data_IF_358940513592
#
_entry.id   IF_358940513592
#
_cell.length_a   1.000
_cell.length_b   1.000
_cell.length_c   1.000
_cell.angle_alpha   90.00
_cell.angle_beta   90.00
_cell.angle_gamma   90.00
#
_symmetry.space_group_name_H-M   'P 1'
#
loop_
_entity.id
_entity.type
_entity.pdbx_description
1 polymer ?
#
# COMPACT_ATOMS: atom_id res chain seq x y z
N UNK A 1 14.44 -16.15 9.88
CA UNK A 1 14.65 -15.03 8.76
C UNK A 1 13.62 -14.87 7.62
N UNK A 2 13.60 -13.91 7.05
CA UNK A 2 12.47 -13.34 6.54
C UNK A 2 12.70 -13.83 5.09
N UNK A 3 11.83 -14.32 4.27
CA UNK A 3 11.83 -14.87 2.82
C UNK A 3 12.07 -13.64 1.77
N UNK A 4 10.89 -12.89 1.41
CA UNK A 4 10.81 -11.47 0.71
C UNK A 4 11.05 -10.50 1.56
N UNK A 5 11.55 -10.25 2.44
CA UNK A 5 11.94 -9.20 3.24
C UNK A 5 13.16 -9.05 4.24
N UNK A 6 14.05 -7.87 4.29
CA UNK A 6 14.89 -8.08 4.99
C UNK A 6 14.49 -6.98 6.16
N UNK A 7 15.39 -7.05 7.56
CA UNK A 7 15.23 -6.53 8.20
C UNK A 7 16.62 -6.31 8.61
N UNK A 8 16.84 -4.65 9.27
CA UNK A 8 18.43 -4.52 9.31
C UNK A 8 17.93 -3.52 10.67
N UNK A 9 18.87 -3.31 11.58
CA UNK A 9 18.76 -2.29 12.73
C UNK A 9 20.51 -1.61 12.73
N UNK A 10 20.37 -0.17 12.19
CA UNK A 10 21.55 0.65 12.03
C UNK A 10 21.34 1.58 12.97
N UNK A 11 21.93 1.53 14.49
CA UNK A 11 21.63 2.62 15.71
C UNK A 11 20.14 2.09 16.08
N UNK A 12 19.68 3.35 16.03
CA UNK A 12 18.34 3.50 16.78
C UNK A 12 17.09 3.23 15.40
N UNK A 13 17.45 3.42 14.50
CA UNK A 13 17.08 3.11 12.71
C UNK A 13 16.20 1.58 12.61
N UNK A 14 15.24 1.30 12.33
CA UNK A 14 15.27 0.07 11.91
C UNK A 14 14.73 0.17 10.12
N UNK A 15 15.05 -0.87 9.79
CA UNK A 15 15.01 -0.71 8.61
C UNK A 15 14.25 -2.13 7.79
N UNK A 16 13.33 -1.92 7.05
CA UNK A 16 12.38 -3.41 6.52
C UNK A 16 11.91 -2.81 5.15
N UNK A 17 12.93 -3.54 4.50
CA UNK A 17 13.54 -3.60 3.09
C UNK A 17 12.32 -4.71 2.38
N UNK A 18 11.04 -4.37 1.30
CA UNK A 18 10.46 -5.09 0.82
C UNK A 18 11.64 -6.05 -0.34
N UNK A 19 11.64 -7.43 -0.48
CA UNK A 19 13.10 -7.80 -1.59
C UNK A 19 12.37 -9.08 -2.16
N UNK A 20 11.72 -8.79 -3.39
CA UNK A 20 11.49 -9.56 -3.99
C UNK A 20 11.50 -8.82 -5.25
N UNK A 21 12.50 -7.89 -5.62
CA UNK A 21 12.58 -6.89 -7.23
C UNK A 21 12.56 -7.55 -8.33
N UNK A 22 12.64 -8.71 -8.48
CA UNK A 22 12.01 -9.46 -9.98
C UNK A 22 11.34 -9.64 -10.36
N UNK A 23 9.76 -9.74 -9.27
CA UNK A 23 8.39 -9.55 -9.41
C UNK A 23 8.18 -7.95 -8.92
N UNK A 24 9.20 -6.37 -9.20
CA UNK A 24 8.48 -5.80 -8.70
C UNK A 24 7.77 -5.82 -7.29
N UNK A 25 8.52 -6.40 -6.27
CA UNK A 25 8.26 -6.49 -4.95
C UNK A 25 6.38 -6.71 -4.51
N UNK A 26 6.05 -7.71 -5.68
CA UNK A 26 4.97 -7.91 -5.55
C UNK A 26 4.08 -8.49 -4.05
N UNK A 27 3.08 -8.06 -3.45
CA UNK A 27 2.44 -8.70 -2.39
C UNK A 27 1.62 -9.84 -1.90
N UNK A 28 2.35 -10.32 -1.09
CA UNK A 28 1.49 -11.74 -0.84
C UNK A 28 1.31 -11.76 0.69
N UNK A 29 0.95 -12.84 0.92
CA UNK A 29 0.21 -13.10 2.38
C UNK A 29 1.51 -13.72 3.24
N UNK A 30 2.65 -14.34 2.41
CA UNK A 30 3.49 -14.52 3.44
C UNK A 30 4.59 -13.22 3.65
N UNK A 31 4.74 -12.49 2.45
CA UNK A 31 5.34 -10.90 2.76
C UNK A 31 5.22 -9.78 3.57
N UNK A 32 3.31 -9.82 3.95
CA UNK A 32 2.70 -9.36 4.71
C UNK A 32 2.76 -9.61 6.16
N UNK A 33 3.10 -11.52 6.25
CA UNK A 33 3.34 -11.90 7.86
C UNK A 33 4.81 -11.78 7.81
N UNK A 34 5.83 -11.40 6.76
CA UNK A 34 7.36 -11.01 7.14
C UNK A 34 7.32 -8.95 7.72
N UNK A 35 6.69 -8.53 7.14
CA UNK A 35 6.46 -7.02 6.86
C UNK A 35 5.89 -7.39 9.16
N UNK A 36 4.67 -7.77 9.07
CA UNK A 36 4.00 -7.92 10.25
C UNK A 36 5.42 -8.07 11.70
N UNK A 37 6.26 -8.92 11.45
CA UNK A 37 6.65 -10.00 12.33
C UNK A 37 7.95 -8.84 12.64
N UNK A 38 8.56 -8.39 11.14
CA UNK A 38 9.23 -7.06 11.42
C UNK A 38 8.72 -5.93 11.96
N UNK A 39 7.10 -5.22 11.83
CA UNK A 39 6.92 -4.16 12.41
C UNK A 39 6.82 -4.42 13.96
N UNK A 40 6.43 -6.06 14.66
CA UNK A 40 6.36 -6.23 15.93
C UNK A 40 7.83 -6.30 16.39
N UNK A 41 9.07 -6.82 15.74
CA UNK A 41 10.19 -6.59 16.26
C UNK A 41 10.65 -5.56 16.60
N UNK A 42 10.78 -4.27 15.58
CA UNK A 42 10.85 -2.90 15.74
C UNK A 42 10.45 -2.42 17.36
N UNK A 43 8.92 -2.73 17.27
CA UNK A 43 8.00 -2.30 18.01
C UNK A 43 8.04 -2.09 19.66
N UNK A 44 8.89 -3.65 19.82
CA UNK A 44 9.57 -4.25 21.24
C UNK A 44 11.10 -4.17 20.97
N UNK A 45 11.63 -3.40 20.45
CA UNK A 45 13.27 -3.53 20.33
C UNK A 45 13.51 -2.14 21.10
N UNK A 46 13.91 -1.67 22.69
CA UNK A 46 13.88 -0.56 23.35
C UNK A 46 15.01 0.31 22.55
N UNK A 47 16.10 -0.21 21.73
CA UNK A 47 17.10 0.84 20.84
C UNK A 47 16.43 1.42 19.79
N UNK A 48 15.43 0.95 19.02
CA UNK A 48 14.75 1.21 17.87
C UNK A 48 14.13 2.29 18.03
N UNK A 49 14.30 3.66 17.33
CA UNK A 49 13.49 4.92 17.90
C UNK A 49 12.40 5.36 16.15
N UNK A 50 12.90 4.89 15.10
CA UNK A 50 12.04 5.09 14.41
C UNK A 50 12.27 4.22 13.35
N UNK A 51 11.04 3.53 12.40
CA UNK A 51 11.01 2.36 11.08
C UNK A 51 11.03 3.44 9.75
N UNK A 52 11.70 2.66 9.19
CA UNK A 52 12.20 3.18 7.61
C UNK A 52 11.38 1.85 6.77
N UNK A 53 10.66 1.81 6.49
CA UNK A 53 10.41 1.14 5.08
C UNK A 53 10.11 1.57 3.65
N UNK A 54 10.94 0.31 2.82
CA UNK A 54 11.29 0.97 1.33
C UNK A 54 11.42 -0.69 0.51
N UNK A 55 11.63 -0.19 -0.69
CA UNK A 55 11.46 -1.46 -1.43
C UNK A 55 12.64 -1.93 -2.27
N UNK A 56 13.33 -2.87 -2.18
CA UNK A 56 14.17 -3.14 -3.03
C UNK A 56 14.11 -3.27 -4.66
N UNK A 57 15.21 -2.44 -5.56
CA UNK A 57 15.16 -2.53 -6.94
C UNK A 57 14.64 -1.56 -7.06
N UNK A 58 13.87 -1.50 -8.37
CA UNK A 58 13.50 -0.23 -9.38
C UNK A 58 11.88 -0.03 -8.60
N UNK A 59 11.21 -0.04 -7.73
CA UNK A 59 9.96 0.20 -7.43
C UNK A 59 9.60 0.20 -5.54
N UNK A 60 8.84 0.62 -4.94
CA UNK A 60 8.67 0.31 -3.62
C UNK A 60 7.55 -1.23 -3.85
N UNK A 61 6.32 -1.29 -4.43
CA UNK A 61 5.94 -2.19 -4.79
C UNK A 61 4.76 -2.04 -5.69
N UNK A 62 4.55 -2.96 -6.76
CA UNK A 62 3.43 -3.05 -7.70
C UNK A 62 2.02 -3.53 -7.46
N UNK A 63 2.32 -3.31 -5.94
CA UNK A 63 1.00 -4.48 -5.46
C UNK A 63 0.73 -5.62 -5.06
N UNK A 64 -0.61 -6.04 -4.71
CA UNK A 64 -0.76 -7.32 -4.85
C UNK A 64 -0.53 -8.50 -5.84
N UNK A 65 0.55 -9.22 -5.64
CA UNK A 65 0.47 -10.52 -6.15
C UNK A 65 -0.72 -11.33 -7.27
N UNK A 66 -1.03 -11.00 -8.46
CA UNK A 66 -1.77 -11.58 -9.14
C UNK A 66 -2.22 -12.46 -9.58
N UNK A 67 -0.91 -13.03 -9.35
CA UNK A 67 -0.44 -14.81 -9.88
C UNK A 67 -0.43 -15.69 -8.32
N UNK A 68 -0.50 -15.53 -7.47
CA UNK A 68 -0.21 -16.24 -6.01
C UNK A 68 -1.72 -16.65 -6.01
N UNK A 69 -2.85 -16.62 -6.46
CA UNK A 69 -4.41 -16.68 -5.68
C UNK A 69 -5.43 -17.33 -6.48
N UNK A 70 -5.09 -16.83 -7.98
CA UNK A 70 -5.72 -17.23 -9.06
C UNK A 70 -6.67 -18.68 -8.82
N UNK A 71 -6.26 -19.50 -8.33
CA UNK A 71 -6.71 -20.45 -7.78
C UNK A 71 -7.50 -21.11 -6.67
N UNK A 72 -7.48 -20.58 -6.11
CA UNK A 72 -8.34 -20.73 -4.70
C UNK A 72 -9.44 -20.11 -4.46
N UNK A 73 -10.16 -21.04 -4.41
CA UNK A 73 -12.06 -20.92 -4.17
C UNK A 73 -11.94 -20.71 -2.89
N UNK A 74 -12.20 -19.10 -2.48
CA UNK A 74 -12.47 -18.83 -1.08
C UNK A 74 -13.86 -18.23 -0.79
N UNK A 75 -14.31 -18.28 0.46
CA UNK A 75 -15.59 -17.90 0.41
C UNK A 75 -15.37 -16.11 1.20
N UNK A 76 -16.27 -15.35 1.15
CA UNK A 76 -16.05 -13.75 1.32
C UNK A 76 -15.39 -13.61 2.29
N UNK A 77 -16.21 -14.68 3.47
CA UNK A 77 -15.51 -14.54 4.81
C UNK A 77 -14.11 -14.84 4.80
N UNK A 78 -13.93 -16.11 4.13
CA UNK A 78 -11.92 -16.40 4.33
C UNK A 78 -11.30 -15.56 3.59
N UNK A 79 -11.56 -14.60 2.67
CA UNK A 79 -10.96 -13.75 2.34
C UNK A 79 -10.98 -12.92 3.24
N UNK A 80 -12.19 -12.11 3.58
CA UNK A 80 -11.72 -10.96 4.80
C UNK A 80 -11.10 -11.66 5.57
N UNK A 81 -11.39 -12.44 6.53
CA UNK A 81 -10.23 -12.84 7.34
C UNK A 81 -9.09 -13.10 6.74
N UNK A 82 -8.19 -13.71 5.91
CA UNK A 82 -7.29 -13.15 5.20
C UNK A 82 -6.64 -12.10 5.19
N UNK A 83 -7.49 -10.77 4.81
CA UNK A 83 -7.23 -9.21 4.85
C UNK A 83 -7.19 -9.23 6.34
N UNK A 84 -7.59 -9.50 7.00
CA UNK A 84 -7.80 -8.92 8.35
C UNK A 84 -6.56 -9.61 9.36
N UNK A 85 -5.85 -10.84 8.62
CA UNK A 85 -4.71 -11.28 9.39
C UNK A 85 -3.72 -11.15 8.45
N UNK A 86 -3.43 -10.40 7.67
CA UNK A 86 -2.00 -10.06 6.87
C UNK A 86 -2.05 -8.59 6.32
N UNK A 87 -2.45 -8.22 5.26
CA UNK A 87 -2.47 -6.55 5.20
C UNK A 87 -3.32 -6.12 6.23
N UNK A 88 -4.56 -6.05 6.55
CA UNK A 88 -5.01 -5.16 7.62
C UNK A 88 -4.07 -5.20 9.16
N UNK A 89 -3.88 -6.37 9.27
CA UNK A 89 -2.98 -6.38 10.15
C UNK A 89 -1.82 -5.34 10.54
N UNK A 90 -0.64 -5.57 9.33
CA UNK A 90 0.42 -4.27 8.85
C UNK A 90 -0.23 -2.99 9.30
N UNK A 91 -0.94 -2.80 8.07
CA UNK A 91 -1.53 -1.25 8.32
C UNK A 91 -1.94 -0.67 9.50
N UNK A 92 -2.70 -1.63 10.43
CA UNK A 92 -2.93 -1.54 12.16
C UNK A 92 -1.71 -1.25 12.69
N UNK A 93 -1.02 -2.14 12.62
CA UNK A 93 0.33 -2.06 13.26
C UNK A 93 1.20 -0.83 13.24
N UNK A 94 1.24 -0.07 11.79
CA UNK A 94 2.29 0.66 11.57
C UNK A 94 0.88 1.63 12.12
N UNK A 95 -0.29 2.00 11.99
CA UNK A 95 -1.02 3.05 12.58
C UNK A 95 -1.14 3.42 14.28
N UNK A 96 -1.05 1.76 14.90
CA UNK A 96 -0.99 1.70 16.29
C UNK A 96 0.20 1.48 17.06
N UNK A 97 1.48 1.44 16.49
CA UNK A 97 2.54 1.38 17.39
C UNK A 97 2.97 2.74 17.48
N UNK A 98 4.01 2.66 18.68
CA UNK A 98 4.37 4.35 19.28
C UNK A 98 5.84 4.91 18.50
N UNK A 99 6.13 3.83 17.60
CA UNK A 99 7.63 4.46 16.94
C UNK A 99 6.82 5.29 15.52
N UNK A 100 7.50 5.96 15.27
CA UNK A 100 7.27 6.55 13.92
C UNK A 100 7.68 5.52 12.83
N UNK A 101 6.88 5.58 11.60
CA UNK A 101 6.98 4.82 10.28
C UNK A 101 7.42 6.06 9.47
N UNK A 102 8.29 5.78 8.51
CA UNK A 102 8.45 6.61 7.40
C UNK A 102 8.38 5.61 6.05
N UNK A 103 7.82 5.56 4.95
CA UNK A 103 7.67 5.00 4.11
C UNK A 103 8.76 5.57 3.05
N UNK A 104 9.71 5.07 2.40
CA UNK A 104 10.27 5.67 1.29
C UNK A 104 9.94 4.72 0.00
N UNK A 105 9.13 5.55 -0.64
CA UNK A 105 8.69 5.18 -1.74
C UNK A 105 9.10 5.68 -3.50
N UNK A 106 9.48 5.38 -3.72
CA UNK A 106 9.73 5.16 -5.36
C UNK A 106 9.52 3.99 -6.56
N UNK A 107 9.77 4.68 -7.95
CA UNK A 107 8.69 4.12 -9.08
C UNK A 107 7.31 3.37 -8.90
N UNK A 108 6.92 2.53 -7.86
CA UNK A 108 5.48 2.09 -8.00
C UNK A 108 5.21 2.34 -6.75
N UNK A 109 4.07 2.65 -6.18
CA UNK A 109 2.80 2.04 -4.80
C UNK A 109 1.50 1.96 -5.31
N UNK A 110 1.35 0.90 -6.04
CA UNK A 110 0.30 0.31 -6.49
C UNK A 110 -1.18 -0.43 -5.70
N UNK A 111 -2.13 0.08 -5.79
CA UNK A 111 -3.12 -1.25 -5.19
C UNK A 111 -2.63 -1.40 -3.66
N UNK A 112 -2.36 -2.69 -3.26
CA UNK A 112 -2.03 -3.00 -2.10
C UNK A 112 -1.07 -2.56 -1.78
N UNK A 113 0.07 -2.27 -2.44
CA UNK A 113 1.34 -1.05 -1.68
C UNK A 113 1.30 0.38 -1.49
N UNK A 114 0.12 1.26 -2.17
CA UNK A 114 -0.65 2.01 -1.66
C UNK A 114 -1.34 1.77 -0.94
N UNK A 115 -1.90 1.04 -0.28
CA UNK A 115 -2.75 0.72 1.31
C UNK A 115 -1.50 0.22 2.35
N UNK A 116 -0.44 -0.33 2.04
CA UNK A 116 0.34 -0.04 2.66
C UNK A 116 1.30 1.02 3.31
N UNK A 117 1.36 2.23 2.26
CA UNK A 117 2.15 2.76 2.64
C UNK A 117 1.59 4.44 3.36
N UNK A 118 -0.10 4.13 3.18
CA UNK A 118 -0.69 5.64 3.49
C UNK A 118 -0.76 5.14 4.92
N UNK A 119 -0.97 4.23 6.01
CA UNK A 119 -1.10 4.32 7.32
C UNK A 119 0.00 4.58 8.10
N UNK A 120 1.42 4.77 7.20
CA UNK A 120 2.75 5.19 7.51
C UNK A 120 2.44 6.98 8.15
N UNK A 121 3.36 6.84 8.98
CA UNK A 121 3.33 8.56 10.22
C UNK A 121 3.90 9.95 8.61
N UNK A 122 4.93 9.45 7.62
CA UNK A 122 5.81 10.20 6.47
C UNK A 122 5.40 8.99 5.76
N UNK A 123 5.35 9.71 4.58
CA UNK A 123 5.34 9.17 3.14
C UNK A 123 6.27 10.22 2.32
N UNK A 124 7.54 9.29 1.90
CA UNK A 124 8.25 10.79 0.90
C UNK A 124 7.78 9.44 0.25
N UNK A 125 8.26 10.29 -1.34
CA UNK A 125 8.09 9.72 -2.22
C UNK A 125 9.35 10.53 -3.48
N UNK A 126 9.91 9.63 -4.29
CA UNK A 126 10.51 9.98 -5.29
C UNK A 126 8.87 10.87 -6.38
N UNK A 127 10.00 11.82 -6.77
CA UNK A 127 8.66 12.91 -8.23
C UNK A 127 8.10 12.04 -9.09
N UNK A 128 8.69 11.24 -9.47
CA UNK A 128 8.15 10.41 -10.92
C UNK A 128 7.54 9.13 -10.75
N UNK A 129 7.07 8.51 -9.28
CA UNK A 129 6.71 7.36 -8.84
C UNK A 129 5.47 7.57 -9.39
N UNK A 130 5.13 6.48 -9.51
CA UNK A 130 3.68 6.31 -9.84
C UNK A 130 2.42 5.34 -8.38
N UNK A 131 1.90 6.48 -7.81
CA UNK A 131 0.95 6.20 -7.40
C UNK A 131 -0.55 5.74 -7.33
N UNK A 132 -1.10 4.98 -6.27
CA UNK A 132 -2.65 4.76 -6.95
C UNK A 132 -3.57 3.06 -6.92
N UNK A 133 -4.79 3.50 -7.26
CA UNK A 133 -5.99 2.23 -6.63
C UNK A 133 -6.52 1.85 -7.65
N UNK A 134 -5.32 0.93 -8.91
CA UNK A 134 -5.71 0.97 -10.18
C UNK A 134 -6.88 -0.28 -10.11
N UNK A 135 -6.79 -0.84 -8.96
CA UNK A 135 -7.96 -2.26 -9.21
C UNK A 135 -8.95 -2.23 -9.60
N UNK A 136 -10.13 -0.82 -9.42
CA UNK A 136 -11.31 -1.08 -10.09
C UNK A 136 -11.50 -0.68 -11.26
N UNK A 137 -10.54 -0.78 -11.95
CA UNK A 137 -10.08 -1.07 -13.41
C UNK A 137 -9.75 -2.76 -14.01
N UNK A 138 -10.21 -3.51 -13.36
CA UNK A 138 -9.93 -5.21 -13.30
C UNK A 138 -10.84 -5.41 -12.16
N UNK A 139 -12.29 -5.00 -11.41
CA UNK A 139 -13.03 -5.39 -10.93
C UNK A 139 -12.56 -5.95 -9.44
N UNK A 140 -11.66 -5.11 -9.11
CA UNK A 140 -11.29 -5.31 -7.51
C UNK A 140 -11.58 -3.84 -6.98
N UNK A 141 -11.90 -4.21 -5.43
CA UNK A 141 -11.55 -2.95 -4.62
C UNK A 141 -11.00 -3.05 -3.34
N UNK A 142 -10.26 -1.56 -2.96
CA UNK A 142 -9.28 -1.50 -2.16
C UNK A 142 -9.56 -2.21 -0.58
N UNK A 143 -9.14 -2.61 0.21
CA UNK A 143 -9.63 -3.33 1.20
C UNK A 143 -8.80 -2.45 2.33
N UNK A 144 -8.26 -1.26 2.04
CA UNK A 144 -7.56 -0.05 3.24
C UNK A 144 -8.24 0.88 2.71
N UNK A 145 -9.18 1.77 3.08
CA UNK A 145 -10.15 2.76 2.33
C UNK A 145 -9.38 3.99 3.16
N UNK A 146 -8.26 4.50 3.35
CA UNK A 146 -7.89 5.45 4.17
C UNK A 146 -7.31 6.73 2.75
N UNK A 147 -7.78 6.54 1.70
CA UNK A 147 -7.48 8.14 0.73
C UNK A 147 -8.58 9.02 1.37
N UNK A 148 -10.07 8.69 1.42
CA UNK A 148 -10.96 10.03 2.46
C UNK A 148 -10.50 10.89 3.33
N UNK A 149 -9.63 10.38 4.19
CA UNK A 149 -9.03 10.78 5.14
C UNK A 149 -7.58 11.68 4.82
N UNK A 150 -7.27 11.51 3.97
CA UNK A 150 -5.51 11.99 3.59
C UNK A 150 -5.93 13.10 2.49
N UNK A 151 -6.71 12.88 1.33
CA UNK A 151 -6.60 13.73 0.21
C UNK A 151 -7.87 14.34 0.20
N UNK A 152 -9.09 14.37 0.87
CA UNK A 152 -10.47 14.58 1.02
C UNK A 152 -11.47 14.20 0.21
N UNK A 153 -12.57 13.53 0.50
CA UNK A 153 -13.64 13.40 -0.66
C UNK A 153 -13.91 13.34 -1.79
N UNK A 154 -13.66 14.80 -2.82
CA UNK A 154 -13.64 15.09 -3.51
C UNK A 154 -12.25 14.41 -4.65
N UNK A 155 -11.08 14.55 -4.17
CA UNK A 155 -9.74 13.98 -4.82
C UNK A 155 -9.92 12.50 -4.37
N UNK A 156 -10.33 11.63 -3.56
CA UNK A 156 -10.69 10.17 -3.30
C UNK A 156 -11.46 9.95 -4.25
N UNK A 157 -13.04 10.38 -4.60
CA UNK A 157 -13.92 10.41 -5.89
C UNK A 157 -13.04 10.08 -7.02
N UNK A 158 -12.37 11.48 -7.64
CA UNK A 158 -11.61 11.16 -9.02
C UNK A 158 -10.70 10.10 -8.93
N UNK A 159 -9.86 9.83 -8.21
CA UNK A 159 -8.62 8.69 -8.22
C UNK A 159 -9.59 7.38 -8.35
N UNK A 160 -10.08 6.84 -7.00
CA UNK A 160 -11.00 5.87 -6.86
C UNK A 160 -12.27 5.74 -7.86
N UNK A 161 -12.51 6.41 -8.71
CA UNK A 161 -13.84 5.84 -9.36
C UNK A 161 -12.96 5.60 -10.86
N UNK A 162 -11.71 6.16 -11.02
CA UNK A 162 -11.38 6.36 -12.32
C UNK A 162 -10.48 5.13 -12.16
N UNK A 163 -9.50 4.70 -11.26
CA UNK A 163 -8.07 3.70 -10.93
C UNK A 163 -7.01 4.80 -11.58
N UNK A 164 -7.43 5.90 -11.65
CA UNK A 164 -5.65 6.79 -12.18
C UNK A 164 -5.33 6.47 -11.58
N UNK A 165 -3.53 6.98 -12.15
CA UNK A 165 -2.37 7.05 -10.67
C UNK A 165 -1.92 8.15 -11.01
N UNK A 166 -1.56 8.57 -10.19
CA UNK A 166 -0.73 10.29 -9.86
C UNK A 166 0.82 10.09 -9.84
N UNK A 167 1.34 11.43 -9.64
CA UNK A 167 3.07 11.18 -9.67
C UNK A 167 2.98 11.57 -8.32
N UNK A 168 4.40 11.37 -7.69
CA UNK A 168 4.37 11.95 -6.49
C UNK A 168 4.50 13.31 -5.76
N UNK A 169 4.55 14.21 -6.83
CA UNK A 169 4.15 15.90 -7.01
C UNK A 169 2.63 15.93 -6.54
N UNK A 170 2.01 15.12 -7.47
CA UNK A 170 0.38 15.28 -6.87
C UNK A 170 0.26 14.69 -5.60
N UNK A 171 0.75 13.88 -5.34
CA UNK A 171 0.63 12.68 -4.57
C UNK A 171 0.94 13.48 -3.03
N UNK A 172 1.92 14.96 -2.98
CA UNK A 172 2.16 15.53 -2.17
C UNK A 172 1.24 16.96 -1.97
N UNK A 173 0.49 17.36 -3.14
CA UNK A 173 0.10 18.86 -3.21
C UNK A 173 -1.55 17.76 -2.55
N UNK A 174 -2.17 16.71 -2.86
CA UNK A 174 -2.99 16.34 -2.44
C UNK A 174 -2.80 15.70 -1.08
N UNK A 175 -2.00 15.67 -0.61
CA UNK A 175 -1.78 15.69 1.12
C UNK A 175 -2.19 13.54 1.08
N UNK A 176 -1.51 12.78 0.30
CA UNK A 176 -1.26 11.33 -0.14
C UNK A 176 0.14 11.13 0.21
N UNK A 177 0.93 11.67 0.39
CA UNK A 177 2.36 12.04 -0.01
C UNK A 177 2.95 13.38 1.22
N UNK A 178 3.81 13.16 2.25
CA UNK A 178 4.14 14.07 3.34
C UNK A 178 4.94 14.46 2.19
N UNK A 179 6.12 14.29 2.04
CA UNK A 179 7.30 15.09 0.90
C UNK A 179 7.12 14.25 -0.85
N UNK A 180 7.17 15.45 -1.77
CA UNK A 180 7.75 14.63 -2.95
C UNK A 180 9.15 15.11 -2.83
N UNK A 181 10.07 14.44 -3.61
CA UNK A 181 11.94 15.02 -3.93
C UNK A 181 12.41 14.27 -5.22
N UNK A 182 13.19 14.65 -5.75
CA UNK A 182 14.38 13.79 -6.67
C UNK A 182 14.88 12.52 -6.26
N UNK A 183 14.36 11.69 -7.40
CA UNK A 183 14.82 9.99 -7.19
C UNK A 183 16.16 9.81 -6.35
N UNK A 184 17.43 10.85 -7.07
CA UNK A 184 18.40 10.73 -6.28
C UNK A 184 18.43 11.44 -5.21
N UNK A 185 17.70 12.22 -4.37
CA UNK A 185 18.07 12.96 -3.06
C UNK A 185 16.77 12.20 -2.17
N UNK A 186 16.10 11.31 -2.85
CA UNK A 186 14.90 10.42 -1.93
C UNK A 186 15.56 10.10 -0.65
N UNK A 187 16.86 8.98 -0.48
CA UNK A 187 17.28 8.04 0.73
C UNK A 187 17.86 9.46 1.29
N UNK A 188 18.44 10.57 1.25
CA UNK A 188 19.35 11.10 1.84
C UNK A 188 18.01 12.10 2.49
N UNK A 189 16.96 12.51 2.50
CA UNK A 189 15.99 13.51 2.69
C UNK A 189 15.02 12.31 4.41
N UNK A 190 15.32 11.21 3.49
CA UNK A 190 14.99 9.84 4.57
C UNK A 190 15.41 9.50 5.53
N UNK A 191 16.86 9.58 5.63
CA UNK A 191 17.50 9.66 6.30
C UNK A 191 17.60 10.99 7.51
N UNK A 192 18.08 11.92 6.52
CA UNK A 192 17.61 13.51 7.52
C UNK A 192 16.52 13.51 8.47
N UNK A 193 15.15 12.96 7.83
CA UNK A 193 14.24 12.87 8.31
C UNK A 193 14.20 12.15 9.91
N UNK A 194 14.39 10.63 9.46
CA UNK A 194 15.24 9.75 10.59
C UNK A 194 15.78 10.23 11.50
N UNK A 195 17.10 11.22 11.43
CA UNK A 195 17.82 11.67 12.15
C UNK A 195 17.30 13.05 13.23
N UNK A 196 16.05 13.50 12.48
CA UNK A 196 15.81 14.37 13.58
C UNK A 196 14.90 13.50 14.67
N UNK A 197 13.73 12.78 13.94
CA UNK A 197 13.14 12.00 14.61
C UNK A 197 13.85 10.82 16.52
N UNK A 198 15.11 10.50 15.70
CA UNK A 198 15.80 9.74 16.90
C UNK A 198 16.00 10.52 18.04
N UNK A 199 16.50 12.21 17.97
CA UNK A 199 16.66 12.56 18.61
C UNK A 199 15.41 13.26 20.19
N UNK A 200 14.45 13.40 19.56
CA UNK A 200 13.00 13.45 19.63
C UNK A 200 12.52 12.50 21.18
N UNK A 201 12.53 12.90 22.34
CA UNK A 201 12.12 11.79 23.50
C UNK A 201 10.66 11.08 23.34
N UNK A 202 11.40 9.42 23.30
CA UNK A 202 10.32 8.65 22.50
C UNK A 202 9.46 8.44 23.10
N UNK A 203 9.15 8.35 24.35
CA UNK A 203 7.54 8.42 25.18
C UNK A 203 6.74 9.35 24.60
N UNK A 204 7.20 10.70 24.19
CA UNK A 204 6.37 11.89 24.17
C UNK A 204 6.10 11.66 22.89
N UNK A 205 6.93 11.43 21.81
CA UNK A 205 6.70 11.42 20.18
C UNK A 205 5.07 9.78 20.14
N UNK A 206 5.43 9.14 20.95
CA UNK A 206 4.16 7.83 21.03
C UNK A 206 3.04 8.15 21.53
N UNK A 207 3.41 9.63 22.51
CA UNK A 207 1.95 9.71 23.06
C UNK A 207 1.37 10.56 22.01
N UNK A 208 2.26 11.27 21.42
CA UNK A 208 1.91 12.18 20.48
C UNK A 208 1.41 12.06 19.02
N UNK A 209 2.20 10.41 18.23
CA UNK A 209 1.57 10.42 17.14
C UNK A 209 -0.20 9.52 18.14
N UNK A 210 0.10 8.30 19.18
CA UNK A 210 -1.56 8.35 19.48
C UNK A 210 -2.55 9.55 19.99
N UNK A 211 -2.40 10.58 20.35
CA UNK A 211 -3.35 11.63 20.15
C UNK A 211 -3.65 11.76 18.92
N UNK A 212 -2.54 12.43 18.12
CA UNK A 212 -3.29 12.49 16.49
C UNK A 212 -4.02 11.56 15.95
N UNK A 213 -3.50 10.26 16.00
CA UNK A 213 -4.45 9.37 15.56
C UNK A 213 -5.77 8.66 16.04
N UNK A 214 -5.69 9.24 17.39
CA UNK A 214 -6.93 9.25 18.26
C UNK A 214 -7.91 10.35 18.11
N UNK A 215 -7.57 10.70 17.68
CA UNK A 215 -8.67 12.23 17.31
C UNK A 215 -9.36 12.17 15.60
N UNK A 216 -8.77 11.40 14.45
CA UNK A 216 -9.35 10.21 13.45
C UNK A 216 -10.22 9.31 13.84
N UNK A 217 -9.76 8.29 14.65
CA UNK A 217 -10.48 7.59 15.32
C UNK A 217 -11.78 7.71 16.07
N UNK A 218 -11.98 8.72 16.87
CA UNK A 218 -12.97 9.86 17.55
C UNK A 218 -14.12 10.10 16.23
N UNK A 219 -13.57 10.71 14.94
CA UNK A 219 -14.14 11.21 13.80
C UNK A 219 -14.89 9.93 13.38
N UNK A 220 -14.50 8.92 13.40
CA UNK A 220 -14.69 7.84 12.71
C UNK A 220 -14.31 7.19 11.72
N UNK A 221 -12.88 7.35 11.68
CA UNK A 221 -12.51 6.87 10.27
C UNK A 221 -12.06 5.25 10.78
N UNK A 222 -11.45 4.58 11.98
CA UNK A 222 -11.40 3.43 12.33
C UNK A 222 -12.42 2.74 11.75
N UNK A 223 -13.71 3.11 12.32
CA UNK A 223 -15.30 2.33 12.00
C UNK A 223 -15.72 2.20 10.65
N UNK A 224 -15.41 3.28 10.11
CA UNK A 224 -15.96 3.37 8.38
C UNK A 224 -15.06 2.36 7.50
N UNK A 225 -13.16 2.54 7.93
CA UNK A 225 -12.72 1.72 7.37
C UNK A 225 -12.86 -0.10 7.02
N UNK A 226 -13.59 -0.22 8.55
CA UNK A 226 -13.91 -1.65 8.95
C UNK A 226 -15.36 -2.29 8.00
N UNK A 227 -15.87 -0.74 8.60
CA UNK A 227 -17.78 -1.48 7.26
C UNK A 227 -17.14 -0.95 5.74
N UNK A 228 -15.92 -0.42 5.27
CA UNK A 228 -15.67 -1.15 4.18
C UNK A 228 -15.19 -2.14 4.17
N UNK A 229 -14.17 -2.34 4.69
CA UNK A 229 -13.65 -4.04 4.15
C UNK A 229 -15.23 -5.00 4.11
N UNK A 230 -15.83 -4.48 4.83
CA UNK A 230 -17.14 -5.31 4.94
C UNK A 230 -17.67 -5.37 3.21
N UNK A 231 -17.80 -3.99 3.12
CA UNK A 231 -18.57 -4.19 1.29
C UNK A 231 -17.46 -4.57 0.43
N UNK A 232 -16.38 -4.37 0.89
CA UNK A 232 -15.50 -4.52 -0.53
C UNK A 232 -15.40 -6.15 -0.91
N UNK A 233 -16.09 -7.37 0.25
CA UNK A 233 -16.11 -8.21 -0.29
C UNK A 233 -17.31 -8.45 -1.42
N UNK A 234 -17.79 -7.59 -1.23
CA UNK A 234 -19.13 -8.05 -2.63
C UNK A 234 -18.10 -7.51 -4.00
N UNK A 235 -17.38 -7.06 -4.35
CA UNK A 235 -17.25 -7.98 -5.40
C UNK A 235 -16.55 -8.78 -6.13
N UNK A 236 -16.78 -10.24 -5.24
CA UNK A 236 -16.47 -11.09 -5.56
C UNK A 236 -17.98 -12.02 -6.28
N UNK A 237 -18.65 -11.23 -6.05
CA UNK A 237 -19.78 -11.18 -7.05
C UNK A 237 -20.79 -10.23 -7.79
N UNK A 238 -20.00 -9.46 -8.42
CA UNK A 238 -19.87 -8.52 -9.60
C UNK A 238 -19.36 -9.40 -10.71
N UNK A 239 -20.20 -9.27 -11.48
CA UNK A 239 -19.86 -9.83 -13.20
C UNK A 239 -20.21 -8.84 -14.08
N UNK A 240 -19.77 -7.99 -14.70
CA UNK A 240 -19.42 -6.71 -15.55
C UNK A 240 -18.66 -7.78 -16.80
N UNK A 241 -19.20 -6.89 -17.79
CA UNK A 241 -18.00 -7.70 -19.05
C UNK A 241 -16.40 -6.90 -19.61
N UNK A 242 -16.47 -5.93 -18.34
CA UNK A 242 -14.79 -5.68 -18.47
C UNK A 242 -14.12 -6.64 -17.23
N UNK A 243 -14.94 -6.74 -16.36
CA UNK A 243 -14.49 -8.22 -15.28
C UNK A 243 -14.37 -9.44 -16.48
N UNK A 244 -15.19 -10.25 -16.60
CA UNK A 244 -15.29 -11.30 -17.21
C UNK A 244 -14.52 -11.25 -18.26
N UNK A 245 -14.15 -10.10 -19.15
CA UNK A 245 -12.99 -10.14 -20.29
C UNK A 245 -11.45 -10.02 -19.55
N UNK A 246 -11.28 -9.06 -18.76
CA UNK A 246 -9.89 -9.39 -17.92
C UNK A 246 -9.93 -10.64 -16.93
N UNK A 247 -10.46 -11.46 -16.60
CA UNK A 247 -10.58 -12.53 -16.51
C UNK A 247 -10.46 -13.52 -17.35
N UNK A 248 -10.80 -13.53 -18.19
CA UNK A 248 -11.12 -14.26 -19.54
C UNK A 248 -9.47 -14.52 -20.16
N UNK A 249 -9.31 -13.38 -20.28
CA UNK A 249 -7.80 -13.13 -20.55
C UNK A 249 -6.62 -13.21 -20.03
N UNK A 250 -6.90 -12.87 -18.35
CA UNK A 250 -5.86 -13.20 -17.38
C UNK A 250 -5.86 -14.91 -17.58
N UNK A 251 -6.58 -15.66 -17.23
CA UNK A 251 -6.53 -17.08 -17.28
C UNK A 251 -6.50 -18.16 -18.56
N UNK A 252 -6.09 -17.45 -19.89
CA UNK A 252 -5.85 -17.97 -21.06
C UNK A 252 -4.63 -17.66 -21.80
N UNK A 253 -4.40 -16.30 -21.24
CA UNK A 253 -3.11 -15.39 -21.99
C UNK A 253 -1.89 -14.92 -21.36
N UNK A 254 -2.14 -14.91 -19.80
CA UNK A 254 -1.99 -14.53 -18.43
C UNK A 254 -2.05 -13.07 -18.34
N UNK A 255 -1.71 -12.87 -17.01
CA UNK A 255 -1.82 -11.25 -16.45
C UNK A 255 -1.30 -10.50 -17.67
N UNK A 256 -0.19 -10.49 -18.24
CA UNK A 256 0.58 -9.69 -18.78
C UNK A 256 -0.26 -9.00 -20.10
N UNK A 257 -1.04 -10.14 -20.53
CA UNK A 257 -1.88 -9.31 -21.64
C UNK A 257 -3.02 -9.17 -20.89
N UNK A 258 -3.91 -9.61 -19.95
CA UNK A 258 -4.58 -8.78 -19.39
C UNK A 258 -5.36 -7.56 -18.99
N UNK A 259 -3.42 -7.00 -18.26
CA UNK A 259 -3.39 -5.85 -17.80
C UNK A 259 -2.74 -4.87 -19.14
N UNK A 260 -2.25 -5.36 -20.07
CA UNK A 260 -2.10 -4.55 -21.57
C UNK A 260 -3.45 -3.95 -22.11
N UNK A 261 -4.72 -5.46 -21.97
CA UNK A 261 -6.15 -5.06 -22.58
C UNK A 261 -6.46 -3.73 -21.73
N UNK A 262 -6.33 -4.22 -20.22
CA UNK A 262 -7.27 -3.39 -19.19
C UNK A 262 -6.66 -1.48 -20.12
N UNK A 263 -5.38 -1.56 -19.84
CA UNK A 263 -4.43 -0.11 -19.94
C UNK A 263 -5.36 0.16 -21.46
N UNK A 264 -5.26 -0.53 -22.28
CA UNK A 264 -5.49 -0.13 -23.78
C UNK A 264 -7.14 0.03 -23.83
N UNK A 265 -7.80 -0.85 -23.08
CA UNK A 265 -9.35 -0.48 -23.05
C UNK A 265 -9.74 0.96 -22.51
N UNK A 266 -9.19 0.86 -21.08
CA UNK A 266 -9.66 2.71 -20.39
C UNK A 266 -8.95 3.90 -21.12
N UNK A 267 -7.74 3.21 -22.27
CA UNK A 267 -7.27 4.35 -23.05
C UNK A 267 -7.96 4.66 -24.14
N UNK A 268 -9.22 3.79 -24.70
CA UNK A 268 -10.46 3.84 -25.83
C UNK A 268 -9.26 3.55 -27.03
N UNK A 269 -8.52 2.26 -26.72
CA UNK A 269 -7.55 2.03 -27.85
C UNK A 269 -8.20 0.33 -27.92
N UNK A 270 -8.88 -0.33 -27.36
CA UNK A 270 -9.43 -1.49 -27.08
C UNK A 270 -10.80 -1.82 -26.89
N UNK A 271 -11.44 -2.68 -27.68
CA UNK A 271 -12.81 -3.11 -26.96
C UNK A 271 -12.84 -4.82 -26.64
N UNK A 272 -14.05 -4.83 -25.48
CA UNK A 272 -14.01 -6.26 -25.35
C UNK A 272 -14.43 -7.05 -26.36
N UNK A 273 -13.60 -8.39 -26.37
CA UNK A 273 -14.20 -9.17 -27.44
C UNK A 273 -12.36 -8.94 -28.56
N UNK A 274 -11.65 -7.92 -28.20
CA UNK A 274 -10.69 -7.52 -29.82
C UNK A 274 -9.58 -8.80 -29.44
N UNK A 275 -9.53 -9.31 -28.47
CA UNK A 275 -8.03 -10.13 -28.11
C UNK A 275 -8.68 -11.49 -28.13
N UNK A 276 -8.99 -12.41 -29.44
CA UNK A 276 -9.07 -13.63 -29.50
C UNK A 276 -8.50 -14.51 -28.96
#
# INVERSE_FOLDING_TARGET
MYEHVLYEKKGYKAYITLNKPAKLNALENKMYSDILACLKQAEFDDEVRVVIMKGAGRCFSAGFDLTAETNVTTTPIQERRGFENASNACHWTMWDMGKPVICQVHGYALGGSFELMVPADYVIVSDDCQIGEPQIQFGAASVYMMMPWLSGIRKSKELMLTGEKISGKQAEECGIATKSVPLEELESYVEALADKLIKMPTDIVAVTKWGINRQFEIMGMRAGMQTWVDYSMFYRYMATPEIEEFSRLSAEKGNKVALRWRDDYYAGKAKIGDIK
#
